data_IF_802511516180
#
_entry.id   IF_802511516180
#
_cell.length_a   1.000
_cell.length_b   1.000
_cell.length_c   1.000
_cell.angle_alpha   90.00
_cell.angle_beta   90.00
_cell.angle_gamma   90.00
#
_symmetry.space_group_name_H-M   'P 1'
#
loop_
_entity.id
_entity.type
_entity.pdbx_description
1 polymer ?
#
# COMPACT_ATOMS: atom_id res chain seq x y z
N UNK A 1 -23.68 -7.08 17.31
CA UNK A 1 -22.70 -5.98 17.65
C UNK A 1 -21.53 -5.91 16.87
N UNK A 2 -21.10 -4.96 17.29
CA UNK A 2 -19.80 -4.56 16.26
C UNK A 2 -18.83 -4.62 17.21
N UNK A 3 -18.08 -5.27 16.54
CA UNK A 3 -16.96 -5.80 17.06
C UNK A 3 -15.61 -4.59 16.54
N UNK A 4 -15.13 -4.66 17.64
CA UNK A 4 -13.87 -3.60 17.84
C UNK A 4 -12.75 -4.15 18.08
N UNK A 5 -11.97 -3.42 15.87
CA UNK A 5 -10.90 -4.34 16.03
C UNK A 5 -9.85 -3.26 16.51
N UNK A 6 -8.99 -3.60 17.55
CA UNK A 6 -7.85 -2.97 17.58
C UNK A 6 -6.58 -3.04 17.01
N UNK A 7 -5.95 -1.83 16.53
CA UNK A 7 -4.90 -2.15 15.77
C UNK A 7 -3.75 -2.67 16.48
N UNK A 8 -3.78 -2.36 17.77
CA UNK A 8 -2.75 -3.27 18.58
C UNK A 8 -2.76 -4.75 18.44
N UNK A 9 -3.85 -5.21 18.09
CA UNK A 9 -4.11 -6.80 17.86
C UNK A 9 -3.49 -6.94 16.15
N UNK A 10 -3.23 -6.15 15.34
CA UNK A 10 -2.83 -6.75 13.73
C UNK A 10 -1.82 -6.22 13.45
N UNK A 11 -1.38 -5.69 14.36
CA UNK A 11 0.45 -5.20 13.81
C UNK A 11 1.46 -5.85 14.98
N UNK A 12 2.09 -7.01 14.45
CA UNK A 12 3.31 -7.92 14.73
C UNK A 12 3.88 -6.65 15.98
N UNK A 13 4.21 -7.15 17.03
CA UNK A 13 5.07 -6.07 17.90
C UNK A 13 6.42 -6.02 17.48
N UNK A 14 7.13 -6.79 16.64
CA UNK A 14 8.03 -6.21 16.08
C UNK A 14 8.14 -4.77 14.78
N UNK A 15 6.88 -4.87 14.76
CA UNK A 15 6.85 -3.83 13.39
C UNK A 15 5.82 -2.68 14.26
N UNK A 16 5.69 -2.67 15.55
CA UNK A 16 5.18 -1.71 16.53
C UNK A 16 5.59 -0.41 16.47
N UNK A 17 7.26 -0.48 16.25
CA UNK A 17 7.91 0.57 16.58
C UNK A 17 7.82 1.34 15.15
N UNK A 18 7.60 1.25 14.11
CA UNK A 18 7.72 1.37 12.36
C UNK A 18 6.52 2.08 12.24
N UNK A 19 5.06 0.97 12.92
CA UNK A 19 3.81 1.86 12.48
C UNK A 19 3.65 2.89 13.53
N UNK A 20 4.26 3.12 14.64
CA UNK A 20 4.21 4.20 15.26
C UNK A 20 5.18 5.33 14.99
N UNK A 21 6.01 5.23 14.36
CA UNK A 21 6.82 6.27 14.05
C UNK A 21 6.38 7.63 12.77
N UNK A 22 6.59 8.60 13.79
CA UNK A 22 5.93 9.80 12.99
C UNK A 22 6.86 10.65 12.83
N UNK A 23 8.37 10.70 12.77
CA UNK A 23 9.72 11.08 12.79
C UNK A 23 10.73 11.11 11.36
N UNK A 24 9.93 9.71 11.37
CA UNK A 24 10.88 9.36 9.71
C UNK A 24 9.97 9.29 8.66
N UNK A 25 10.59 10.06 7.55
CA UNK A 25 9.58 9.93 6.22
C UNK A 25 9.78 8.66 5.41
N UNK A 26 11.20 7.99 5.57
CA UNK A 26 11.25 6.12 4.69
C UNK A 26 11.03 5.66 6.21
N UNK A 27 10.83 4.85 5.32
CA UNK A 27 10.48 3.00 6.67
C UNK A 27 11.18 1.97 5.66
N UNK A 28 11.70 1.73 6.12
CA UNK A 28 12.27 0.39 5.30
C UNK A 28 11.91 -0.94 5.98
N UNK A 29 11.49 -1.70 5.86
CA UNK A 29 11.01 -3.33 6.48
C UNK A 29 11.66 -4.24 5.74
N UNK A 30 12.71 -5.26 6.37
CA UNK A 30 13.31 -6.21 5.87
C UNK A 30 12.60 -7.65 6.63
N UNK A 31 12.58 -8.53 5.97
CA UNK A 31 11.95 -9.86 6.88
C UNK A 31 12.55 -11.05 5.35
N UNK A 32 12.52 -12.66 6.09
CA UNK A 32 12.82 -13.11 5.09
C UNK A 32 11.45 -13.64 4.08
N UNK A 33 11.60 -14.49 3.28
CA UNK A 33 10.47 -15.03 2.37
C UNK A 33 8.69 -14.89 3.30
N UNK A 34 9.18 -16.27 4.36
CA UNK A 34 7.38 -15.86 4.87
C UNK A 34 7.34 -14.89 6.03
N UNK A 35 8.10 -13.51 5.87
CA UNK A 35 7.93 -12.30 6.51
C UNK A 35 6.44 -11.96 5.96
N UNK A 36 5.79 -11.07 7.50
CA UNK A 36 4.59 -10.45 7.29
C UNK A 36 4.60 -9.22 6.71
N UNK A 37 5.75 -8.57 6.51
CA UNK A 37 6.16 -7.17 5.88
C UNK A 37 5.28 -6.79 4.81
N UNK A 38 4.68 -6.99 4.20
CA UNK A 38 3.39 -6.64 3.31
C UNK A 38 2.48 -6.76 3.78
N UNK A 39 1.99 -7.11 4.52
CA UNK A 39 0.69 -7.28 5.30
C UNK A 39 0.96 -6.12 6.07
N UNK A 40 1.73 -6.05 7.00
CA UNK A 40 1.92 -4.48 8.26
C UNK A 40 2.14 -3.04 7.24
N UNK A 41 2.69 -3.50 6.07
CA UNK A 41 2.68 -2.44 5.29
C UNK A 41 1.07 -2.00 4.76
N UNK A 42 0.82 -2.87 4.12
CA UNK A 42 -0.43 -2.60 3.96
C UNK A 42 -1.66 -2.22 5.29
N UNK A 43 -1.81 -2.98 5.71
CA UNK A 43 -2.66 -1.94 7.35
C UNK A 43 -1.87 -0.80 7.60
N UNK A 44 -0.82 -0.18 7.52
CA UNK A 44 -0.74 0.80 7.90
C UNK A 44 -1.19 1.88 6.46
N UNK A 45 -0.72 1.48 5.65
CA UNK A 45 -1.59 2.37 4.39
C UNK A 45 -3.04 2.45 4.02
N UNK A 46 -4.10 1.74 4.54
CA UNK A 46 -4.93 1.47 4.78
C UNK A 46 -5.56 2.21 6.02
N UNK A 47 -4.79 2.20 7.06
CA UNK A 47 -5.17 2.80 8.12
C UNK A 47 -5.12 4.49 8.04
N UNK A 48 -4.14 5.06 7.80
CA UNK A 48 -4.30 6.31 7.23
C UNK A 48 -4.44 7.08 6.07
N UNK A 49 -4.93 5.76 4.96
CA UNK A 49 -5.97 6.04 4.15
C UNK A 49 -7.35 6.72 4.72
N UNK A 50 -7.94 5.74 5.67
CA UNK A 50 -9.19 5.76 5.93
C UNK A 50 -9.19 7.13 7.48
N UNK A 51 -8.01 7.26 8.06
CA UNK A 51 -7.88 8.19 9.34
C UNK A 51 -7.63 9.12 8.83
N UNK A 52 -6.66 9.90 7.65
CA UNK A 52 -6.30 11.32 7.79
C UNK A 52 -7.01 11.76 6.47
N UNK A 53 -7.47 13.68 6.57
CA UNK A 53 -8.56 13.74 5.37
C UNK A 53 -7.83 13.77 3.83
N UNK A 54 -7.17 14.29 4.42
CA UNK A 54 -6.40 14.24 2.74
C UNK A 54 -4.77 13.44 2.48
N UNK A 55 -5.22 12.21 2.44
CA UNK A 55 -3.97 11.28 2.18
C UNK A 55 -4.32 10.28 1.04
N UNK A 56 -3.99 10.20 0.29
CA UNK A 56 -3.49 8.96 -1.42
C UNK A 56 -2.59 8.35 -1.17
N UNK A 57 -2.58 7.37 -1.66
CA UNK A 57 -1.64 6.77 -1.64
C UNK A 57 -0.94 6.06 -2.91
N UNK A 58 0.21 5.96 -2.83
CA UNK A 58 0.58 4.89 -4.60
C UNK A 58 1.53 3.90 -4.13
N UNK A 59 1.02 2.48 -4.30
CA UNK A 59 1.96 1.63 -4.52
C UNK A 59 2.27 1.02 -5.56
N UNK A 60 3.58 0.87 -5.73
CA UNK A 60 4.57 0.76 -7.00
C UNK A 60 4.91 -0.23 -6.84
N UNK A 61 5.53 -1.68 -7.92
CA UNK A 61 6.00 -2.60 -7.81
C UNK A 61 6.67 -2.65 -9.26
N UNK A 62 7.91 -2.92 -9.46
CA UNK A 62 8.18 -2.99 -11.09
C UNK A 62 7.69 -3.63 -11.69
N UNK A 63 6.93 -4.87 -11.81
CA UNK A 63 6.17 -5.43 -13.10
C UNK A 63 4.75 -4.86 -12.85
N UNK A 64 4.02 -4.00 -13.31
CA UNK A 64 2.73 -4.24 -13.31
C UNK A 64 1.70 -5.27 -12.90
N UNK A 65 1.93 -6.42 -14.47
CA UNK A 65 1.40 -7.67 -14.42
C UNK A 65 1.63 -8.85 -13.15
N UNK A 66 2.38 -7.97 -11.67
CA UNK A 66 2.36 -8.95 -10.39
C UNK A 66 1.28 -8.07 -9.62
N UNK A 67 1.47 -6.85 -9.94
CA UNK A 67 0.61 -5.99 -9.13
C UNK A 67 -1.30 -6.50 -8.01
N UNK A 68 -1.59 -6.77 -9.13
CA UNK A 68 -3.00 -7.68 -8.95
C UNK A 68 -3.30 -9.05 -7.98
N UNK A 69 -1.85 -9.64 -8.26
CA UNK A 69 -1.79 -11.39 -7.31
C UNK A 69 -0.98 -10.93 -6.16
N UNK A 70 -0.71 -9.46 -6.09
CA UNK A 70 -0.02 -9.68 -4.68
C UNK A 70 -0.41 -8.59 -3.56
N UNK A 71 0.37 -7.40 -4.20
CA UNK A 71 0.67 -5.90 -3.36
C UNK A 71 -1.13 -5.84 -3.07
N UNK A 72 -1.97 -5.70 -4.15
CA UNK A 72 -3.22 -5.47 -4.32
C UNK A 72 -4.35 -6.46 -3.06
N UNK A 73 -4.07 -7.70 -3.33
CA UNK A 73 -4.78 -8.73 -2.48
C UNK A 73 -4.41 -8.29 -1.54
N UNK A 74 -3.03 -7.55 -0.98
CA UNK A 74 -2.76 -7.72 0.52
C UNK A 74 -3.37 -6.43 1.08
N UNK A 75 -3.78 -5.38 0.50
CA UNK A 75 -5.06 -4.34 0.35
C UNK A 75 -5.44 -4.20 0.69
N UNK A 76 -6.70 -5.64 -0.07
CA UNK A 76 -7.94 -5.96 0.36
C UNK A 76 -8.13 -6.74 1.44
N UNK A 77 -6.87 -7.74 2.07
CA UNK A 77 -7.31 -8.66 2.72
C UNK A 77 -7.00 -7.53 4.18
N UNK A 78 -5.99 -6.85 4.17
CA UNK A 78 -6.17 -5.29 5.42
C UNK A 78 -7.35 -4.48 5.83
N UNK A 79 -7.56 -4.36 4.49
CA UNK A 79 -9.33 -3.84 4.91
C UNK A 79 -10.45 -4.55 5.59
N UNK A 80 -10.44 -6.56 5.05
CA UNK A 80 -11.12 -7.06 6.29
C UNK A 80 -10.36 -7.48 7.44
N UNK A 81 -9.00 -7.09 7.56
CA UNK A 81 -8.05 -7.45 8.83
C UNK A 81 -8.61 -6.28 9.96
N UNK A 82 -8.48 -4.84 9.44
CA UNK A 82 -8.65 -3.71 10.29
C UNK A 82 -11.13 -3.70 10.68
N UNK A 83 -11.48 -4.45 10.31
CA UNK A 83 -13.00 -4.92 10.77
C UNK A 83 -13.47 -3.74 9.43
N UNK A 84 -13.11 -3.21 8.34
CA UNK A 84 -14.09 -2.54 7.77
C UNK A 84 -14.69 -3.39 6.48
N UNK A 85 -15.87 -2.81 6.11
CA UNK A 85 -16.24 -3.32 4.97
C UNK A 85 -16.19 -2.61 3.76
N UNK A 86 -15.43 -3.80 2.47
CA UNK A 86 -15.27 -3.51 1.34
C UNK A 86 -16.80 -2.44 0.96
N UNK A 87 -17.78 -2.11 0.75
CA UNK A 87 -18.93 -1.63 0.51
C UNK A 87 -18.49 0.01 0.65
N UNK A 88 -17.63 0.22 2.11
CA UNK A 88 -16.93 1.89 2.05
C UNK A 88 -16.31 2.16 1.18
N UNK A 89 -15.69 1.38 0.36
CA UNK A 89 -14.61 1.55 -0.58
C UNK A 89 -15.12 0.91 -1.98
N UNK A 90 -14.26 2.09 -2.84
CA UNK A 90 -14.83 2.16 -4.49
C UNK A 90 -13.32 1.24 -5.40
N UNK A 91 -13.42 -0.07 -5.23
CA UNK A 91 -12.35 -0.54 -5.82
C UNK A 91 -12.39 -0.96 -7.45
N UNK A 92 -11.80 -0.63 -7.99
CA UNK A 92 -11.46 -0.88 -9.63
C UNK A 92 -10.40 -1.16 -9.45
N UNK A 93 -10.31 -2.60 -11.01
CA UNK A 93 -9.47 -3.37 -11.49
C UNK A 93 -8.80 -2.41 -12.59
N UNK A 94 -9.76 -1.95 -13.66
CA UNK A 94 -8.90 -1.20 -14.47
C UNK A 94 -9.80 0.05 -14.55
N UNK A 95 -8.76 1.36 -13.99
CA UNK A 95 -7.81 1.44 -13.83
C UNK A 95 -7.28 0.60 -12.13
N UNK A 96 -6.71 0.15 -11.49
CA UNK A 96 -6.41 -0.39 -10.61
C UNK A 96 -6.35 0.17 -9.44
N UNK A 97 -7.38 0.67 -8.62
CA UNK A 97 -7.73 1.93 -7.68
C UNK A 97 -8.47 1.55 -6.40
N UNK A 98 -8.52 1.84 -5.26
CA UNK A 98 -9.15 1.65 -3.85
C UNK A 98 -9.23 2.91 -3.38
N UNK A 99 -10.60 3.60 -3.64
CA UNK A 99 -10.99 4.53 -2.92
C UNK A 99 -11.74 4.93 -1.53
N UNK A 100 -11.78 5.18 -0.55
CA UNK A 100 -12.62 5.24 0.53
C UNK A 100 -13.11 6.05 0.23
N UNK A 101 -14.13 6.17 0.32
CA UNK A 101 -15.52 6.87 -0.21
C UNK A 101 -16.15 7.92 0.38
N UNK A 102 -15.82 7.60 1.92
CA UNK A 102 -16.30 8.70 3.50
C UNK A 102 -15.45 9.77 3.17
N UNK A 103 -13.93 9.84 2.66
CA UNK A 103 -13.41 10.95 2.32
C UNK A 103 -12.34 11.02 0.76
N UNK A 104 -12.60 10.03 0.07
CA UNK A 104 -12.49 10.50 -1.46
C UNK A 104 -10.47 9.97 -1.09
N UNK A 105 -10.13 9.71 -0.71
CA UNK A 105 -8.88 9.08 -0.30
C UNK A 105 -8.63 7.96 -1.01
N UNK A 106 -7.51 7.72 -2.21
CA UNK A 106 -7.47 7.02 -3.21
C UNK A 106 -5.78 5.98 -3.15
N UNK A 107 -5.63 4.73 -2.86
CA UNK A 107 -4.84 4.10 -3.09
C UNK A 107 -4.72 3.48 -4.74
N UNK A 108 -3.38 4.23 -5.23
CA UNK A 108 -3.04 3.84 -6.82
C UNK A 108 -2.26 2.78 -7.16
N UNK A 109 -2.73 1.85 -7.90
CA UNK A 109 -1.62 0.94 -7.97
C UNK A 109 -1.27 1.14 -9.22
N UNK A 110 0.22 0.99 -9.31
CA UNK A 110 1.36 1.27 -10.40
C UNK A 110 2.85 0.25 -11.00
N UNK A 111 3.17 0.19 -12.08
CA UNK A 111 4.19 -0.58 -12.18
C UNK A 111 5.23 0.31 -12.56
N UNK A 112 6.53 -0.07 -12.30
CA UNK A 112 7.71 1.21 -12.75
C UNK A 112 7.56 1.25 -13.76
N UNK A 113 7.39 0.15 -14.86
CA UNK A 113 7.34 -0.38 -15.95
C UNK A 113 6.30 1.01 -17.05
N UNK A 114 5.24 1.41 -16.22
CA UNK A 114 4.16 2.35 -16.45
C UNK A 114 4.48 3.54 -15.94
N UNK A 115 5.67 4.20 -15.26
CA UNK A 115 5.17 5.22 -14.71
C UNK A 115 4.76 6.33 -15.20
N UNK A 116 5.00 6.64 -16.85
CA UNK A 116 4.35 7.32 -17.63
C UNK A 116 3.02 7.71 -17.18
N UNK A 117 2.32 6.33 -17.28
CA UNK A 117 0.70 6.38 -16.78
C UNK A 117 0.68 7.07 -15.73
N UNK A 118 1.58 7.39 -14.75
CA UNK A 118 1.22 8.04 -13.33
C UNK A 118 1.12 9.45 -13.15
N UNK A 119 1.79 10.23 -14.59
CA UNK A 119 1.75 11.41 -14.74
C UNK A 119 -0.15 12.16 -14.93
N UNK A 120 -0.46 10.87 -15.01
CA UNK A 120 -2.31 11.74 -14.89
C UNK A 120 -3.41 10.93 -13.75
N UNK A 121 -2.01 10.65 -12.52
CA UNK A 121 -3.04 10.41 -11.29
C UNK A 121 -2.84 11.37 -10.55
N UNK A 122 -2.47 12.48 -10.86
CA UNK A 122 -2.32 13.58 -9.49
C UNK A 122 -3.95 14.61 -9.47
N UNK A 123 -4.51 13.80 -8.52
CA UNK A 123 -5.40 14.51 -8.01
C UNK A 123 -5.06 15.58 -7.44
N UNK A 124 -4.91 16.79 -7.84
CA UNK A 124 -4.72 18.14 -6.88
C UNK A 124 -5.65 18.67 -6.08
N UNK A 125 -6.57 17.84 -5.40
CA UNK A 125 -7.41 17.65 -4.38
C UNK A 125 -7.31 16.80 -3.48
N UNK A 126 -6.33 15.68 -3.98
CA UNK A 126 -6.61 14.58 -2.65
C UNK A 126 -4.43 14.46 -2.62
N UNK A 127 -3.90 14.42 -2.29
CA UNK A 127 -2.19 14.77 -2.31
C UNK A 127 -1.94 13.28 -1.64
N UNK A 128 -0.58 12.92 -2.75
CA UNK A 128 -0.64 11.57 -2.47
C UNK A 128 0.75 12.03 -0.95
N UNK A 129 0.69 11.37 -0.54
CA UNK A 129 1.28 11.40 1.01
C UNK A 129 2.14 10.35 1.29
N UNK A 130 1.34 8.94 0.51
CA UNK A 130 2.33 7.96 1.10
C UNK A 130 2.58 6.77 -0.45
N UNK A 131 3.96 6.78 -0.28
CA UNK A 131 4.50 5.51 -1.70
C UNK A 131 4.99 4.34 -0.87
N UNK A 132 4.31 3.45 -1.23
CA UNK A 132 4.67 1.77 -0.34
C UNK A 132 5.40 1.20 -2.16
N UNK A 133 6.81 0.86 -2.00
CA UNK A 133 7.81 0.29 -2.83
C UNK A 133 7.86 -1.11 -2.29
N UNK A 134 6.58 -1.95 -3.46
CA UNK A 134 7.20 -3.73 -2.77
C UNK A 134 7.76 -4.07 -3.53
N UNK A 135 8.67 -5.17 -2.94
CA UNK A 135 9.68 -5.98 -3.53
C UNK A 135 10.73 -4.76 -4.25
N UNK A 136 11.24 -4.22 -3.48
CA UNK A 136 12.56 -3.17 -3.61
C UNK A 136 13.57 -3.94 -4.51
N UNK A 137 13.96 -5.18 -3.78
CA UNK A 137 14.77 -5.81 -4.42
C UNK A 137 14.47 -6.06 -5.84
N UNK A 138 13.47 -6.55 -6.75
CA UNK A 138 13.47 -6.30 -7.45
C UNK A 138 13.51 -5.21 -8.73
N UNK A 139 13.83 -3.94 -8.61
CA UNK A 139 14.48 -2.70 -9.02
C UNK A 139 16.06 -2.75 -9.17
N UNK A 140 16.59 -3.25 -8.44
CA UNK A 140 18.38 -3.06 -8.54
C UNK A 140 18.06 -4.43 -9.35
N UNK A 141 17.64 -5.61 -9.65
CA UNK A 141 18.50 -6.92 -10.54
C UNK A 141 18.15 -6.47 -11.81
N UNK A 142 18.37 -5.73 -12.28
CA UNK A 142 18.27 -5.77 -14.12
C UNK A 142 19.26 -4.82 -14.80
N UNK A 143 20.84 -4.67 -13.61
CA UNK A 143 22.00 -4.04 -13.96
C UNK A 143 23.04 -5.12 -14.31
N UNK A 144 22.65 -6.67 -14.05
CA UNK A 144 24.09 -7.59 -14.30
C UNK A 144 23.71 -8.87 -14.95
N UNK A 145 23.62 -8.17 -16.16
CA UNK A 145 22.89 -9.16 -17.23
C UNK A 145 23.21 -8.87 -18.80
N UNK A 146 24.34 -7.87 -18.65
CA UNK A 146 24.62 -7.29 -20.13
C UNK A 146 26.15 -6.72 -19.92
N UNK A 147 26.68 -7.91 -19.98
CA UNK A 147 28.31 -7.72 -20.00
C UNK A 147 28.88 -9.63 -20.76
N UNK A 148 28.86 -9.99 -21.39
CA UNK A 148 28.93 -11.27 -22.39
C UNK A 148 28.79 -10.89 -23.85
#
# INVERSE_FOLDING_TARGET
>A
MTQTTRISDLIIRKFWPVFNDKDHTHKILTSGRAGTKSSEAAIEVVYKIVSEEDCSAVVIRKRHNKLRKTVYKEIKRAIKRLGLDERLFKITVSPMEITYKANGNTIYFTGSDSIDDTKGIIDENKPIKIVLLDEVSEFFTDGEGEDE
#
